data_IF_838817042471
#
_entry.id   IF_838817042471
#
_cell.length_a   1.000
_cell.length_b   1.000
_cell.length_c   1.000
_cell.angle_alpha   90.00
_cell.angle_beta   90.00
_cell.angle_gamma   90.00
#
_symmetry.space_group_name_H-M   'P 1'
#
loop_
_entity.id
_entity.type
_entity.pdbx_description
1 polymer ?
#
# COMPACT_ATOMS: atom_id res chain seq x y z
N UNK A 1 7.10 12.68 13.47
CA UNK A 1 7.09 10.78 12.82
C UNK A 1 7.94 10.22 14.35
N UNK A 2 7.78 8.66 14.45
CA UNK A 2 8.04 7.68 15.19
C UNK A 2 9.04 6.76 14.62
N UNK A 3 9.57 6.65 15.00
CA UNK A 3 10.92 5.87 14.49
C UNK A 3 10.93 3.96 15.32
N UNK A 4 10.52 2.95 14.37
CA UNK A 4 10.38 1.48 14.76
C UNK A 4 11.27 0.68 14.09
N UNK A 5 12.08 0.48 14.63
CA UNK A 5 12.94 -0.79 14.82
C UNK A 5 12.09 -1.71 14.52
N UNK A 6 11.99 -2.72 13.37
CA UNK A 6 11.40 -3.94 13.82
C UNK A 6 12.00 -5.27 13.92
N UNK A 7 13.15 -5.05 13.74
CA UNK A 7 13.81 -6.11 14.74
C UNK A 7 13.36 -6.69 15.71
N UNK A 8 13.07 -6.01 16.61
CA UNK A 8 13.29 -6.09 17.95
C UNK A 8 11.57 -6.31 18.23
N UNK A 9 11.07 -6.08 17.50
CA UNK A 9 9.23 -6.53 17.55
C UNK A 9 9.32 -7.93 18.03
N UNK A 10 7.74 -8.07 18.90
CA UNK A 10 7.42 -9.68 19.25
C UNK A 10 6.65 -9.66 17.91
N UNK A 11 6.20 -11.02 17.67
CA UNK A 11 5.55 -11.51 16.71
C UNK A 11 3.93 -10.67 16.76
N UNK A 12 3.96 -10.45 17.77
CA UNK A 12 2.30 -9.85 18.19
C UNK A 12 1.93 -8.25 17.58
N UNK A 13 3.33 -7.77 17.77
CA UNK A 13 3.25 -6.05 18.06
C UNK A 13 3.60 -5.95 15.72
N UNK A 14 4.70 -7.12 14.99
CA UNK A 14 4.60 -7.13 13.78
C UNK A 14 3.31 -7.22 13.03
N UNK A 15 2.66 -8.41 13.56
CA UNK A 15 1.16 -8.26 12.89
C UNK A 15 0.16 -7.43 13.31
N UNK A 16 0.52 -6.73 14.58
CA UNK A 16 -0.67 -5.32 14.74
C UNK A 16 -0.01 -4.65 13.36
N UNK A 17 0.70 -4.24 13.06
CA UNK A 17 1.37 -3.24 12.14
C UNK A 17 0.79 -3.75 10.46
N UNK A 18 0.83 -5.48 10.40
CA UNK A 18 0.52 -6.27 8.91
C UNK A 18 -1.12 -6.00 9.68
N UNK A 19 -1.83 -5.98 10.03
CA UNK A 19 -3.36 -5.78 10.17
C UNK A 19 -3.82 -4.33 10.27
N UNK A 20 -2.72 -3.81 10.40
CA UNK A 20 -2.98 -1.86 10.48
C UNK A 20 -2.22 -1.57 8.79
N UNK A 21 -2.03 -2.28 8.40
CA UNK A 21 -1.70 -2.23 6.61
C UNK A 21 -0.10 -1.13 6.89
N UNK A 22 0.33 -1.16 7.92
CA UNK A 22 1.59 -0.16 7.91
C UNK A 22 2.62 -0.90 7.05
N UNK A 23 3.12 -2.02 7.86
CA UNK A 23 4.03 -3.02 6.81
C UNK A 23 3.17 -4.12 6.24
N UNK A 24 4.39 -4.55 5.25
CA UNK A 24 3.65 -5.92 4.39
C UNK A 24 4.18 -7.35 5.06
N UNK A 25 2.63 -8.57 4.98
CA UNK A 25 3.51 -9.36 4.95
C UNK A 25 5.15 -10.03 4.79
N UNK A 26 5.69 -11.04 5.95
CA UNK A 26 6.94 -11.47 5.16
C UNK A 26 7.60 -10.30 5.51
N UNK A 27 7.78 -9.16 5.64
CA UNK A 27 9.07 -8.08 5.61
C UNK A 27 10.07 -8.82 6.40
N UNK A 28 9.21 -8.77 7.83
CA UNK A 28 10.67 -9.36 8.79
C UNK A 28 11.46 -10.54 8.74
N UNK A 29 11.43 -11.36 7.58
CA UNK A 29 12.14 -12.25 7.11
C UNK A 29 12.82 -12.06 6.18
N UNK A 30 12.74 -10.94 5.98
CA UNK A 30 13.87 -10.65 4.82
C UNK A 30 15.39 -10.11 5.05
N UNK A 31 15.27 -9.01 6.20
CA UNK A 31 15.96 -8.17 6.72
C UNK A 31 15.96 -8.18 8.03
N UNK A 32 17.48 -7.45 8.95
CA UNK A 32 17.59 -7.24 9.84
C UNK A 32 17.69 -5.53 10.30
N UNK A 33 17.75 -5.06 8.96
CA UNK A 33 17.65 -3.66 9.09
C UNK A 33 16.46 -2.94 8.75
N UNK A 34 15.09 -3.70 8.31
CA UNK A 34 13.91 -3.01 8.57
C UNK A 34 13.54 -1.75 9.52
N UNK A 35 13.15 -0.79 9.32
CA UNK A 35 12.10 0.58 9.32
C UNK A 35 11.30 0.99 9.44
N UNK A 36 10.60 1.11 9.91
CA UNK A 36 9.36 1.62 10.12
C UNK A 36 9.00 2.83 10.61
N UNK A 37 9.34 4.53 9.73
CA UNK A 37 8.34 5.49 10.09
C UNK A 37 6.93 5.91 9.87
N UNK A 38 6.61 5.91 11.03
CA UNK A 38 5.26 6.54 11.02
C UNK A 38 4.90 7.42 11.89
N UNK A 39 4.22 8.43 11.34
CA UNK A 39 2.94 9.42 12.31
C UNK A 39 2.48 8.93 13.27
N UNK A 40 1.97 10.20 13.99
CA UNK A 40 0.84 9.71 15.30
C UNK A 40 -0.43 9.49 15.21
N UNK A 41 -0.82 9.55 13.97
CA UNK A 41 -2.04 9.33 13.51
C UNK A 41 -2.03 8.07 13.06
N UNK A 42 -0.62 7.85 12.12
CA UNK A 42 -0.69 6.55 11.54
C UNK A 42 -0.92 7.12 10.22
N UNK A 43 -1.56 8.23 9.72
CA UNK A 43 -1.82 8.83 8.13
C UNK A 43 -0.52 8.57 7.24
N UNK A 44 0.47 8.49 7.91
CA UNK A 44 1.55 8.56 6.76
C UNK A 44 3.12 7.70 7.75
N UNK A 45 3.49 6.89 6.66
CA UNK A 45 4.60 6.24 6.82
C UNK A 45 5.41 6.24 5.69
N UNK A 46 6.91 5.89 5.89
CA UNK A 46 7.90 5.56 5.47
C UNK A 46 9.08 3.78 5.83
N UNK A 47 8.70 2.80 4.70
CA UNK A 47 8.79 1.74 5.26
C UNK A 47 10.42 1.78 4.72
N UNK A 48 11.68 0.95 5.40
CA UNK A 48 12.72 1.18 5.04
C UNK A 48 13.28 -0.21 4.78
N UNK A 49 13.88 -0.05 3.90
CA UNK A 49 14.77 -1.64 3.42
C UNK A 49 13.78 -2.84 3.17
N UNK A 50 12.67 -2.77 3.40
CA UNK A 50 11.79 -3.53 2.71
C UNK A 50 11.84 -4.36 1.52
N UNK A 51 10.59 -4.25 0.39
CA UNK A 51 10.92 -4.88 -1.10
C UNK A 51 11.75 -4.00 -1.77
N UNK A 52 11.83 -2.39 -1.61
CA UNK A 52 12.40 -1.28 -1.90
C UNK A 52 13.31 -0.73 -1.12
N UNK A 53 13.91 0.43 -0.97
CA UNK A 53 14.95 0.68 0.08
C UNK A 53 13.86 1.94 0.88
N UNK A 54 13.16 2.35 -0.05
CA UNK A 54 11.98 3.45 0.17
C UNK A 54 10.65 3.36 -0.16
N UNK A 55 9.53 2.79 0.79
CA UNK A 55 8.01 3.11 0.66
C UNK A 55 7.36 3.89 1.79
N UNK A 56 6.97 4.83 0.77
CA UNK A 56 5.86 6.08 1.18
C UNK A 56 4.57 5.48 0.96
N UNK A 57 3.84 5.66 2.23
CA UNK A 57 2.49 5.13 2.34
C UNK A 57 1.15 6.44 3.25
N UNK A 58 0.63 6.67 2.66
CA UNK A 58 -0.71 7.43 3.11
C UNK A 58 -1.72 6.82 3.01
N UNK A 59 -2.26 6.52 4.01
CA UNK A 59 -3.54 5.75 4.59
C UNK A 59 -4.91 6.75 5.23
N UNK A 60 -6.21 7.37 4.80
CA UNK A 60 -6.78 8.32 4.89
C UNK A 60 -8.26 7.41 4.74
N UNK A 61 -9.18 8.09 5.61
CA UNK A 61 -11.00 7.61 5.65
C UNK A 61 -11.21 8.67 4.68
N UNK A 62 -10.79 10.17 4.82
CA UNK A 62 -11.73 11.02 4.32
C UNK A 62 -11.82 10.90 2.82
N UNK A 63 -11.25 10.37 2.08
CA UNK A 63 -11.44 9.70 0.48
C UNK A 63 -10.92 11.27 -0.32
N UNK A 64 -10.30 12.16 0.28
CA UNK A 64 -9.66 13.10 -0.49
C UNK A 64 -8.14 12.70 -1.12
N UNK A 65 -7.95 12.25 -2.22
CA UNK A 65 -7.33 11.72 -2.83
C UNK A 65 -5.63 12.55 -3.52
N UNK A 66 -6.52 13.77 -3.82
CA UNK A 66 -5.91 14.96 -4.24
C UNK A 66 -4.89 15.20 -2.69
N UNK A 67 -5.71 15.69 -1.77
CA UNK A 67 -5.01 16.26 -0.43
C UNK A 67 -3.82 14.81 -0.71
N UNK A 68 -4.22 13.23 -0.62
CA UNK A 68 -3.23 12.37 -0.21
C UNK A 68 -2.02 12.31 -0.89
N UNK A 69 -2.52 12.77 -2.35
CA UNK A 69 -1.50 12.92 -3.67
C UNK A 69 -0.51 14.05 -3.05
N UNK A 70 -1.09 15.16 -2.74
CA UNK A 70 -0.48 16.21 -2.53
C UNK A 70 0.87 15.97 -1.03
N UNK A 71 0.12 15.47 -0.32
CA UNK A 71 1.11 15.38 0.71
C UNK A 71 2.12 14.29 0.82
N UNK A 72 1.93 13.17 -0.12
CA UNK A 72 2.93 12.10 -0.16
C UNK A 72 4.10 12.82 -1.34
N UNK A 73 3.55 13.54 -2.09
CA UNK A 73 4.08 13.78 -3.32
C UNK A 73 5.57 15.25 -2.68
N UNK A 74 4.72 15.73 -1.58
CA UNK A 74 5.71 16.73 -0.77
C UNK A 74 6.61 16.24 -0.20
N UNK A 75 6.48 14.86 0.35
CA UNK A 75 7.05 13.76 1.51
C UNK A 75 8.63 13.36 0.53
N UNK A 76 7.95 13.01 -0.90
CA UNK A 76 9.02 12.34 -1.87
C UNK A 76 9.97 13.18 -2.19
N UNK A 77 9.48 14.73 -2.82
CA UNK A 77 10.52 15.58 -3.31
C UNK A 77 11.29 16.07 -2.22
N UNK A 78 10.80 16.33 -0.70
CA UNK A 78 11.60 16.57 -0.15
C UNK A 78 13.05 15.54 0.49
N UNK A 79 13.17 14.39 0.15
CA UNK A 79 13.54 13.18 -0.08
C UNK A 79 14.42 13.15 -1.31
N UNK A 80 13.61 13.30 -2.00
CA UNK A 80 14.93 13.19 -3.66
C UNK A 80 15.76 14.24 -3.63
N UNK A 81 15.67 15.71 -2.80
CA UNK A 81 16.47 16.79 -2.68
C UNK A 81 17.88 16.16 -1.57
N UNK A 82 17.77 14.86 -0.69
CA UNK A 82 18.84 14.70 0.09
C UNK A 82 18.90 12.82 -0.42
N UNK A 83 18.31 12.27 -1.89
CA UNK A 83 18.80 11.17 -1.81
C UNK A 83 18.48 10.58 -3.23
N UNK A 84 19.56 10.36 -3.99
CA UNK A 84 19.25 9.90 -5.32
C UNK A 84 18.34 8.81 -5.87
N UNK A 85 16.93 8.76 -6.26
CA UNK A 85 16.58 7.74 -6.49
C UNK A 85 17.12 6.87 -7.79
N UNK A 86 16.95 5.55 -7.72
CA UNK A 86 17.22 4.84 -9.09
C UNK A 86 16.18 5.19 -9.99
N UNK A 87 16.70 5.49 -10.98
CA UNK A 87 15.97 6.15 -11.96
C UNK A 87 16.40 6.30 -13.50
N UNK A 88 15.72 5.66 -14.28
CA UNK A 88 15.90 5.59 -15.46
C UNK A 88 14.78 6.21 -16.24
N UNK A 89 15.59 6.66 -17.60
CA UNK A 89 14.78 7.18 -18.52
C UNK A 89 13.66 6.96 -19.46
N UNK A 90 13.86 5.85 -19.53
CA UNK A 90 12.92 4.69 -20.47
C UNK A 90 11.71 4.24 -19.14
N UNK A 91 12.53 3.45 -18.16
CA UNK A 91 11.38 2.79 -17.17
C UNK A 91 11.56 3.58 -15.91
N UNK A 92 11.78 4.95 -15.84
CA UNK A 92 11.00 6.01 -14.69
C UNK A 92 11.77 5.27 -13.29
N UNK A 93 11.14 5.08 -12.15
CA UNK A 93 11.49 4.70 -10.95
C UNK A 93 11.84 3.16 -10.83
N UNK A 94 13.12 2.76 -10.72
CA UNK A 94 13.13 1.48 -10.53
C UNK A 94 13.39 0.69 -9.15
N UNK A 95 12.12 -0.30 -9.15
CA UNK A 95 11.66 -0.83 -8.00
C UNK A 95 12.40 -2.82 -7.79
N UNK A 96 12.53 -3.27 -7.32
CA UNK A 96 12.65 -4.56 -6.94
C UNK A 96 11.76 -5.23 -7.73
N UNK A 97 10.47 -5.38 -7.54
CA UNK A 97 9.26 -6.06 -8.23
C UNK A 97 9.20 -5.18 -10.08
N UNK A 98 9.20 -5.54 -10.72
CA UNK A 98 8.92 -4.82 -12.44
C UNK A 98 7.31 -4.38 -12.43
N UNK A 99 6.84 -5.02 -11.57
CA UNK A 99 5.26 -4.53 -11.41
C UNK A 99 5.15 -3.41 -10.98
N UNK A 100 6.07 -2.50 -10.18
CA UNK A 100 6.24 -0.95 -9.51
C UNK A 100 6.75 -0.42 -9.83
N UNK A 101 7.46 -0.78 -11.60
CA UNK A 101 8.60 0.15 -12.42
C UNK A 101 7.82 1.12 -13.01
N UNK A 102 8.16 2.50 -13.00
CA UNK A 102 7.68 3.36 -13.50
C UNK A 102 7.29 4.59 -12.79
N UNK A 103 6.51 5.12 -12.56
CA UNK A 103 5.91 5.94 -11.45
C UNK A 103 6.21 5.54 -9.72
N UNK A 104 6.57 4.28 -9.84
CA UNK A 104 6.60 3.83 -8.27
C UNK A 104 5.18 3.84 -7.31
N UNK A 105 3.87 4.26 -7.92
CA UNK A 105 2.73 4.66 -7.54
C UNK A 105 1.83 3.82 -7.17
N UNK A 106 1.31 3.48 -6.28
CA UNK A 106 0.14 2.42 -6.38
C UNK A 106 -1.12 3.02 -5.28
N UNK A 107 -2.16 3.37 -5.79
CA UNK A 107 -3.17 3.64 -4.85
C UNK A 107 -4.40 2.55 -4.82
N UNK A 108 -5.17 2.67 -4.23
CA UNK A 108 -6.28 1.63 -3.66
C UNK A 108 -7.34 2.25 -2.74
N UNK A 109 -8.47 1.60 -2.32
CA UNK A 109 -9.27 1.99 -1.86
C UNK A 109 -10.09 0.54 -1.35
N UNK A 110 -9.74 0.94 -0.04
CA UNK A 110 -11.38 -0.26 0.31
C UNK A 110 -12.00 0.16 0.42
N UNK A 111 -13.54 -0.60 0.09
CA UNK A 111 -15.01 -0.55 0.01
C UNK A 111 -15.71 -1.66 1.01
N UNK A 112 -16.90 -1.55 1.54
CA UNK A 112 -17.88 -1.91 1.31
C UNK A 112 -18.76 -2.52 0.57
N UNK A 113 -19.17 -3.15 -0.06
CA UNK A 113 -19.88 -3.59 -1.14
C UNK A 113 -21.13 -4.67 -0.70
N UNK A 114 -21.85 -4.78 0.24
CA UNK A 114 -22.74 -6.39 0.38
C UNK A 114 -23.76 -6.10 -0.44
N UNK A 115 -24.29 -5.08 -0.72
CA UNK A 115 -25.60 -5.28 -1.84
C UNK A 115 -25.47 -5.64 -3.22
N UNK A 116 -23.63 -5.42 -3.61
CA UNK A 116 -23.27 -5.91 -5.03
C UNK A 116 -22.98 -7.58 -4.48
N UNK A 117 -22.38 -8.02 -3.31
CA UNK A 117 -22.75 -9.26 -3.32
C UNK A 117 -23.75 -9.69 -3.16
N UNK A 118 -24.67 -9.50 -2.61
CA UNK A 118 -26.39 -10.10 -2.25
C UNK A 118 -27.04 -10.19 -3.75
N UNK A 119 -26.81 -9.10 -4.30
CA UNK A 119 -27.16 -9.25 -6.01
C UNK A 119 -26.39 -10.60 -6.93
N UNK A 120 -25.48 -10.70 -6.70
CA UNK A 120 -24.42 -11.75 -7.05
C UNK A 120 -23.56 -10.75 -8.60
N UNK A 121 -23.79 -9.62 -8.77
CA UNK A 121 -23.08 -8.71 -9.43
C UNK A 121 -21.65 -8.33 -9.41
N UNK A 122 -20.66 -8.89 -8.40
CA UNK A 122 -19.39 -8.91 -7.78
C UNK A 122 -18.68 -9.36 -9.13
N UNK A 123 -18.65 -10.62 -9.66
CA UNK A 123 -18.18 -11.10 -11.29
C UNK A 123 -17.76 -10.13 -12.28
N UNK A 124 -19.32 -9.75 -11.97
CA UNK A 124 -19.57 -8.41 -13.67
C UNK A 124 -18.48 -7.41 -13.45
N UNK A 125 -18.97 -6.53 -11.71
CA UNK A 125 -18.42 -5.95 -11.64
C UNK A 125 -16.48 -5.93 -11.84
N UNK A 126 -16.25 -6.89 -11.23
CA UNK A 126 -14.66 -7.16 -11.11
C UNK A 126 -13.93 -7.24 -12.71
N UNK A 127 -14.62 -7.49 -13.83
CA UNK A 127 -14.04 -7.73 -14.61
C UNK A 127 -14.63 -6.31 -15.46
N UNK A 128 -15.39 -5.05 -15.18
CA UNK A 128 -15.20 -4.28 -15.50
C UNK A 128 -14.25 -3.29 -14.70
N UNK A 129 -13.80 -3.33 -14.32
CA UNK A 129 -12.83 -2.63 -13.22
C UNK A 129 -11.60 -2.85 -13.96
N UNK A 130 -11.38 -4.30 -14.06
CA UNK A 130 -9.80 -5.37 -14.72
C UNK A 130 -9.85 -4.25 -16.21
N UNK A 131 -10.92 -4.28 -17.26
CA UNK A 131 -10.78 -2.88 -18.53
C UNK A 131 -10.20 -1.50 -18.24
N UNK A 132 -10.50 -1.15 -16.77
CA UNK A 132 -10.48 -0.15 -16.36
C UNK A 132 -8.94 0.23 -15.33
N UNK A 133 -8.65 -0.78 -15.69
CA UNK A 133 -6.59 -0.88 -14.96
C UNK A 133 -7.04 -0.97 -13.67
N UNK A 134 -8.07 -1.33 -13.09
CA UNK A 134 -8.30 -1.78 -11.82
C UNK A 134 -8.52 -3.46 -11.50
N UNK A 135 -7.51 -3.58 -9.99
CA UNK A 135 -7.65 -5.01 -9.51
C UNK A 135 -8.97 -4.92 -8.32
N UNK A 136 -9.61 -5.88 -8.23
CA UNK A 136 -10.42 -5.76 -7.43
C UNK A 136 -10.09 -7.23 -6.41
N UNK A 137 -10.07 -7.23 -4.57
CA UNK A 137 -9.50 -8.35 -4.32
C UNK A 137 -10.04 -8.32 -2.81
N UNK A 138 -10.61 -9.47 -2.07
CA UNK A 138 -10.87 -9.63 -1.22
C UNK A 138 -9.96 -9.09 -0.07
N UNK A 139 -10.40 -8.44 1.40
CA UNK A 139 -9.93 -8.11 1.86
C UNK A 139 -9.30 -9.37 3.49
N UNK A 140 -10.46 -9.95 3.60
CA UNK A 140 -10.74 -10.75 4.54
C UNK A 140 -10.81 -12.06 3.93
N UNK A 141 -9.75 -13.23 4.01
CA UNK A 141 -9.89 -14.19 3.38
C UNK A 141 -9.79 -14.58 1.92
N UNK A 142 -9.85 -15.93 1.83
CA UNK A 142 -9.82 -16.47 0.17
C UNK A 142 -11.58 -15.94 -0.61
N UNK A 143 -12.48 -15.99 0.64
CA UNK A 143 -13.77 -15.61 -0.13
C UNK A 143 -14.46 -14.48 0.34
N UNK A 144 -13.77 -13.36 -0.06
CA UNK A 144 -14.60 -12.04 0.88
C UNK A 144 -15.71 -11.88 0.75
N UNK A 145 -16.51 -12.07 0.04
CA UNK A 145 -18.16 -12.34 0.11
C UNK A 145 -18.66 -13.10 0.73
N UNK A 146 -17.74 -13.73 1.36
CA UNK A 146 -18.24 -14.70 3.31
C UNK A 146 -17.98 -14.15 4.12
N UNK A 147 -16.27 -13.39 3.76
CA UNK A 147 -15.71 -12.85 5.21
C UNK A 147 -16.17 -11.11 5.00
N UNK A 148 -17.36 -10.37 5.33
CA UNK A 148 -18.11 -9.29 5.68
C UNK A 148 -17.51 -8.26 4.12
N UNK A 149 -17.83 -8.52 3.15
CA UNK A 149 -18.18 -7.74 2.14
C UNK A 149 -17.31 -6.75 1.41
N UNK A 150 -16.06 -6.88 2.18
CA UNK A 150 -15.35 -6.08 2.00
C UNK A 150 -14.17 -6.10 0.91
N UNK A 151 -13.54 -5.12 0.40
CA UNK A 151 -13.07 -5.22 -1.12
C UNK A 151 -11.80 -3.97 -0.78
N UNK A 152 -10.50 -4.44 -1.00
CA UNK A 152 -9.39 -3.66 -1.67
C UNK A 152 -9.28 -3.54 -3.36
N UNK A 153 -9.61 -2.26 -3.85
CA UNK A 153 -9.86 -1.71 -5.46
C UNK A 153 -8.32 -1.03 -5.32
N UNK A 154 -7.70 -1.54 -6.35
CA UNK A 154 -6.25 -1.23 -6.92
C UNK A 154 -6.00 -0.65 -8.16
N UNK A 155 -4.67 0.49 -8.23
CA UNK A 155 -4.57 0.42 -9.83
C UNK A 155 -3.66 -0.56 -10.02
N UNK A 156 -3.95 -0.39 -11.84
CA UNK A 156 -3.06 -1.76 -12.47
C UNK A 156 -2.19 -1.47 -13.41
N UNK A 157 -2.14 0.00 -13.48
CA UNK A 157 -1.07 0.04 -14.96
C UNK A 157 -0.08 0.67 -14.21
#
# INVERSE_FOLDING_TARGET
MVELSLMPLSAVQKEVLEEKALITPNLVSQSDHNALYVSEDGSFSVLVNGYDHFRFQMIRADRDLKKMWSDVSYADDMFGQKIQYAFDKEFGYLTASPEWTGTGLRVSSVIFIPGIVQSKYLTRLAQSMIKLGFVMRGLFGRDAAENGCIFEMTSQI
#
